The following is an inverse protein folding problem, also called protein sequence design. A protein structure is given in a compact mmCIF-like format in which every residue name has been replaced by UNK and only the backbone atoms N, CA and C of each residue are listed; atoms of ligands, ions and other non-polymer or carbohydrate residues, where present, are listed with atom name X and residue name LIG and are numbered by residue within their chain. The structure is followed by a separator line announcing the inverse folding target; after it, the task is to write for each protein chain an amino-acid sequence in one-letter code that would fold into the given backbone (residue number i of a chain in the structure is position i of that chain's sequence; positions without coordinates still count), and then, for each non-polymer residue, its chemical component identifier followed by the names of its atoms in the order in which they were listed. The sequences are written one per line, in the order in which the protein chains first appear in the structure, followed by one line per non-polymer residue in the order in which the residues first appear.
data_IF_062999659108
#
_entry.id   IF_062999659108
#
_cell.length_a   1.000
_cell.length_b   1.000
_cell.length_c   1.000
_cell.angle_alpha   90.00
_cell.angle_beta   90.00
_cell.angle_gamma   90.00
#
_symmetry.space_group_name_H-M   'P 1'
#
loop_
_entity.id
_entity.type
_entity.pdbx_description
1 polymer ?
#
# COMPACT_ATOMS: atom_id res chain seq x y z
N UNK A 1 -43.41 -52.30 3.47
CA UNK A 1 -43.39 -50.96 2.26
C UNK A 1 -44.00 -49.79 2.94
N UNK A 2 -43.36 -48.26 2.68
CA UNK A 2 -43.12 -46.82 3.61
C UNK A 2 -42.06 -47.14 4.56
N UNK A 3 -40.87 -46.77 4.17
CA UNK A 3 -40.50 -45.55 4.60
C UNK A 3 -39.63 -45.70 5.81
N UNK A 4 -38.43 -45.03 6.30
CA UNK A 4 -37.17 -43.69 6.08
C UNK A 4 -35.96 -43.55 5.78
N UNK A 5 -35.67 -42.80 4.95
CA UNK A 5 -34.36 -42.42 4.81
C UNK A 5 -34.36 -41.46 5.77
N UNK A 6 -33.72 -41.47 7.16
CA UNK A 6 -33.06 -40.52 7.73
C UNK A 6 -32.06 -39.51 7.71
N UNK A 7 -32.22 -38.50 7.00
CA UNK A 7 -31.08 -37.70 6.50
C UNK A 7 -30.58 -37.31 7.74
N UNK A 8 -29.20 -37.08 7.92
CA UNK A 8 -28.50 -36.32 9.06
C UNK A 8 -28.01 -35.55 8.72
N UNK A 9 -28.58 -34.16 8.39
CA UNK A 9 -27.82 -32.59 8.49
C UNK A 9 -26.40 -32.37 8.86
N UNK A 10 -25.35 -32.42 7.72
CA UNK A 10 -24.36 -32.34 8.10
C UNK A 10 -24.37 -30.53 8.47
N UNK A 11 -24.44 -29.67 9.33
CA UNK A 11 -24.59 -28.67 10.19
C UNK A 11 -22.89 -28.21 9.63
N UNK A 12 -23.12 -27.65 8.56
CA UNK A 12 -21.98 -26.41 7.81
C UNK A 12 -22.20 -25.14 8.84
N UNK A 13 -21.21 -24.82 9.77
CA UNK A 13 -21.02 -24.08 10.55
C UNK A 13 -20.18 -23.62 9.49
N UNK A 14 -21.05 -22.10 8.48
CA UNK A 14 -20.39 -20.90 7.73
C UNK A 14 -19.63 -20.40 8.74
N UNK A 15 -18.36 -20.66 9.33
CA UNK A 15 -17.30 -19.40 10.16
C UNK A 15 -17.78 -18.35 8.90
N UNK A 16 -18.38 -17.19 8.94
CA UNK A 16 -18.24 -15.84 8.39
C UNK A 16 -16.77 -15.43 9.01
N UNK A 17 -15.81 -15.77 8.63
CA UNK A 17 -14.57 -14.96 8.74
C UNK A 17 -14.95 -13.83 8.05
N UNK A 18 -15.35 -12.66 8.86
CA UNK A 18 -15.90 -11.55 8.47
C UNK A 18 -14.67 -10.79 7.45
N UNK A 19 -14.80 -10.96 5.99
CA UNK A 19 -14.05 -10.29 5.09
C UNK A 19 -14.63 -8.79 4.78
N UNK A 20 -13.53 -7.99 5.19
CA UNK A 20 -13.63 -6.35 4.73
C UNK A 20 -14.23 -6.60 3.76
N UNK A 21 -14.93 -5.54 3.79
CA UNK A 21 -16.07 -4.99 2.64
C UNK A 21 -14.76 -4.32 2.19
N UNK A 22 -14.04 -4.41 0.47
CA UNK A 22 -13.01 -3.72 -0.08
C UNK A 22 -13.91 -3.32 -1.34
N UNK A 23 -13.46 -1.28 -0.99
CA UNK A 23 -13.76 -0.88 -2.51
C UNK A 23 -13.05 -0.11 -3.10
N UNK A 24 -12.55 -0.17 -4.22
CA UNK A 24 -11.36 1.14 -5.08
C UNK A 24 -11.74 2.01 -4.76
N UNK A 25 -13.18 2.59 -4.88
CA UNK A 25 -13.02 4.21 -4.44
C UNK A 25 -12.73 4.98 -2.93
N UNK A 26 -12.81 3.94 -2.21
CA UNK A 26 -12.39 4.19 -1.29
C UNK A 26 -10.47 4.44 -1.29
N UNK A 27 -10.09 3.78 -2.20
CA UNK A 27 -8.60 3.89 -2.53
C UNK A 27 -8.08 4.94 -2.51
N UNK A 28 -9.20 4.90 -4.12
CA UNK A 28 -9.45 6.09 -4.41
C UNK A 28 -8.94 7.84 -4.03
N UNK A 29 -10.36 7.77 -2.77
CA UNK A 29 -9.64 8.98 -1.54
C UNK A 29 -8.97 8.88 -0.69
N UNK A 30 -8.22 7.86 -0.56
CA UNK A 30 -6.98 7.26 0.41
C UNK A 30 -6.08 7.96 -0.34
N UNK A 31 -5.98 7.72 -1.18
CA UNK A 31 -4.85 7.89 -2.16
C UNK A 31 -4.43 9.59 -2.25
N UNK A 32 -5.86 10.07 -2.50
CA UNK A 32 -5.61 11.62 -2.33
C UNK A 32 -5.09 12.30 -0.81
N UNK A 33 -5.61 11.17 0.34
CA UNK A 33 -5.34 11.60 1.73
C UNK A 33 -3.76 11.40 1.86
N UNK A 34 -3.41 10.00 1.54
CA UNK A 34 -2.15 9.79 1.41
C UNK A 34 -0.93 10.73 0.34
N UNK A 35 -1.38 11.34 -0.90
CA UNK A 35 -0.50 12.45 -1.54
C UNK A 35 -0.31 13.45 -0.16
N UNK A 36 -1.28 14.08 -0.12
CA UNK A 36 -1.30 14.94 1.58
C UNK A 36 -0.41 15.01 2.47
N UNK A 37 -0.83 13.65 3.07
CA UNK A 37 0.21 13.15 3.88
C UNK A 37 1.93 13.68 3.86
N UNK A 38 1.87 12.87 2.95
CA UNK A 38 3.48 12.85 2.01
C UNK A 38 3.89 14.08 1.71
N UNK A 39 3.18 15.19 1.36
CA UNK A 39 3.57 16.73 0.87
C UNK A 39 3.42 17.34 2.07
N UNK A 40 2.79 17.00 3.36
CA UNK A 40 2.86 17.28 4.62
C UNK A 40 4.23 17.10 5.43
N UNK A 41 4.53 16.05 5.43
CA UNK A 41 5.40 15.11 6.25
C UNK A 41 6.87 15.38 5.12
N UNK A 42 7.05 15.74 3.79
CA UNK A 42 8.22 15.39 3.40
C UNK A 42 7.72 16.73 2.48
N UNK A 43 8.41 18.11 3.07
CA UNK A 43 8.67 19.06 2.02
C UNK A 43 8.88 19.48 0.23
N UNK A 44 10.06 18.70 0.27
CA UNK A 44 10.25 18.42 -1.03
C UNK A 44 9.39 18.03 -2.02
N UNK A 45 8.55 17.33 -1.62
CA UNK A 45 7.22 16.63 -2.27
C UNK A 45 6.26 17.12 -3.15
N UNK A 46 6.19 18.38 -2.18
CA UNK A 46 4.61 19.44 -2.40
C UNK A 46 4.90 19.88 -4.52
N UNK A 47 5.82 19.90 -4.66
CA UNK A 47 5.94 20.05 -6.32
C UNK A 47 6.48 19.08 -6.62
N UNK A 48 6.85 17.78 -6.43
CA UNK A 48 6.93 16.55 -6.65
C UNK A 48 5.45 15.78 -7.10
N UNK A 49 5.59 14.54 -8.42
CA UNK A 49 4.64 13.89 -8.69
C UNK A 49 5.21 12.74 -7.72
N UNK A 50 3.93 12.55 -6.99
CA UNK A 50 3.28 11.51 -6.07
C UNK A 50 2.45 10.13 -7.43
N UNK A 51 2.41 9.02 -7.23
CA UNK A 51 1.86 8.02 -7.63
C UNK A 51 2.04 6.97 -6.56
N UNK A 52 0.78 6.36 -6.68
CA UNK A 52 0.42 5.55 -5.68
C UNK A 52 -0.76 4.42 -6.12
N UNK A 53 0.01 3.24 -5.60
CA UNK A 53 -1.16 2.32 -6.94
C UNK A 53 -0.84 1.14 -5.93
N UNK A 54 -2.67 0.67 -5.46
CA UNK A 54 -3.04 -0.42 -4.89
C UNK A 54 -3.35 -1.18 -5.40
N UNK A 55 -3.16 -2.65 -5.77
CA UNK A 55 -3.04 -3.74 -6.38
C UNK A 55 -3.74 -4.42 -5.56
N UNK A 56 -4.69 -5.51 -6.04
CA UNK A 56 -5.86 -6.44 -4.89
C UNK A 56 -5.89 -6.17 -3.63
N UNK A 57 -6.08 -4.68 -3.68
CA UNK A 57 -6.50 -4.30 -1.83
C UNK A 57 -5.23 -5.15 -1.22
N UNK A 58 -4.09 -5.61 -1.54
CA UNK A 58 -2.80 -6.10 -0.54
C UNK A 58 -1.88 -5.32 -0.79
N UNK A 59 -1.23 -5.24 -2.32
CA UNK A 59 0.34 -4.69 -2.56
C UNK A 59 0.20 -3.03 -2.84
N UNK A 60 0.47 -2.10 -2.06
CA UNK A 60 0.57 -0.69 -2.14
C UNK A 60 2.17 -0.58 -2.84
N UNK A 61 2.21 0.09 -4.18
CA UNK A 61 3.43 0.75 -4.47
C UNK A 61 3.42 2.35 -4.51
N UNK A 62 4.22 2.69 -4.17
CA UNK A 62 4.46 4.44 -4.09
C UNK A 62 5.86 5.05 -4.82
N UNK A 63 5.10 5.58 -5.62
CA UNK A 63 6.20 6.24 -6.24
C UNK A 63 6.62 7.84 -6.31
N UNK A 64 7.55 8.12 -5.80
CA UNK A 64 8.35 9.31 -5.59
C UNK A 64 9.15 9.85 -6.75
N UNK A 65 9.13 11.35 -7.30
CA UNK A 65 9.91 11.92 -8.32
C UNK A 65 10.25 12.92 -7.01
N UNK A 66 11.37 12.64 -6.88
CA UNK A 66 11.50 13.89 -5.48
C UNK A 66 13.55 13.76 -5.53
N UNK A 67 13.81 14.63 -5.86
CA UNK A 67 15.38 14.36 -6.13
C UNK A 67 16.30 15.17 -4.94
N UNK A 68 15.73 15.83 -4.15
CA UNK A 68 16.14 16.07 -2.44
C UNK A 68 16.08 15.11 -2.26
N UNK A 69 15.24 13.44 -2.03
CA UNK A 69 14.97 12.60 -1.47
C UNK A 69 16.02 11.33 -2.05
N UNK A 70 16.06 11.57 -3.58
CA UNK A 70 16.73 10.28 -3.60
C UNK A 70 18.55 10.78 -4.04
N UNK A 71 19.12 11.88 -3.96
CA UNK A 71 20.38 12.34 -3.09
C UNK A 71 20.60 11.99 -1.45
N UNK A 72 19.85 11.65 -0.82
CA UNK A 72 19.86 10.93 0.44
C UNK A 72 20.76 9.59 0.49
N UNK A 73 20.78 9.30 1.79
CA UNK A 73 21.62 8.34 2.25
C UNK A 73 20.34 6.89 2.30
N UNK A 74 21.06 5.46 2.01
CA UNK A 74 20.46 4.46 2.04
C UNK A 74 19.71 4.20 3.26
N UNK A 75 20.57 5.09 4.33
CA UNK A 75 20.09 4.90 5.61
C UNK A 75 18.55 5.71 6.00
N UNK A 76 19.07 7.02 5.34
CA UNK A 76 18.41 7.66 5.65
C UNK A 76 16.59 7.56 4.57
N UNK A 77 17.01 6.82 3.39
CA UNK A 77 15.80 6.40 2.69
C UNK A 77 14.83 5.29 2.94
N UNK A 78 15.73 4.39 3.76
CA UNK A 78 15.39 2.89 4.68
C UNK A 78 14.31 3.89 5.75
N UNK A 79 14.42 4.44 6.69
CA UNK A 79 13.73 5.40 7.89
C UNK A 79 12.51 6.06 6.85
N UNK A 80 12.84 6.43 5.66
CA UNK A 80 11.85 7.37 5.00
C UNK A 80 10.64 6.29 4.60
N UNK A 81 11.10 5.00 3.99
CA UNK A 81 10.15 4.23 3.34
C UNK A 81 9.17 3.40 4.58
N UNK A 82 10.35 3.30 5.87
CA UNK A 82 9.16 2.52 7.08
C UNK A 82 8.56 3.33 7.54
N UNK A 83 8.64 4.99 8.07
CA UNK A 83 7.58 5.83 8.27
C UNK A 83 6.28 5.93 7.10
N UNK A 84 7.05 5.74 5.54
CA UNK A 84 5.83 5.89 4.77
C UNK A 84 5.14 4.70 5.06
N UNK A 85 5.40 3.14 5.07
CA UNK A 85 4.68 2.11 5.73
C UNK A 85 3.76 2.36 6.43
N UNK A 86 4.11 2.90 7.72
CA UNK A 86 3.45 3.11 8.81
C UNK A 86 2.56 3.86 8.49
N UNK A 87 2.68 5.17 7.67
CA UNK A 87 1.20 6.44 7.06
C UNK A 87 0.76 5.58 6.21
N UNK A 88 0.95 4.65 5.19
CA UNK A 88 -0.19 3.89 3.88
C UNK A 88 -0.84 2.89 5.39
N UNK A 89 -0.40 2.39 6.42
CA UNK A 89 -1.28 1.01 7.26
C UNK A 89 -2.14 2.52 7.53
N UNK A 90 -1.94 2.99 8.31
CA UNK A 90 -3.00 4.20 9.16
C UNK A 90 -4.30 4.64 7.88
N UNK A 91 -3.77 4.82 7.24
CA UNK A 91 -4.62 4.96 5.64
C UNK A 91 -5.80 4.24 5.21
N UNK A 92 -4.00 2.92 4.65
CA UNK A 92 -5.28 1.67 3.99
C UNK A 92 -6.13 1.04 4.87
N UNK A 93 -5.77 0.46 6.07
CA UNK A 93 -5.81 -0.68 6.62
C UNK A 93 -7.29 -0.76 7.03
N UNK A 94 -8.32 -0.11 7.05
CA UNK A 94 -9.79 -0.27 6.87
C UNK A 94 -10.29 -0.54 5.79
N UNK A 95 -9.74 -0.29 4.61
CA UNK A 95 -10.37 -0.96 3.55
C UNK A 95 -9.61 -1.56 2.71
N UNK A 96 -8.31 -2.72 3.18
CA UNK A 96 -6.99 -3.21 2.43
C UNK A 96 -6.50 -4.51 3.27
N UNK A 97 -6.59 -5.35 2.89
CA UNK A 97 -5.84 -6.78 3.41
C UNK A 97 -4.15 -5.98 3.03
N UNK A 98 -3.56 -5.22 3.44
CA UNK A 98 -2.22 -4.93 3.39
C UNK A 98 -1.20 -5.81 3.56
N UNK A 99 -0.62 -6.59 3.00
CA UNK A 99 0.63 -7.54 3.08
C UNK A 99 2.22 -7.02 3.18
N UNK A 100 2.03 -6.62 1.58
CA UNK A 100 3.61 -6.08 1.46
C UNK A 100 3.28 -4.70 0.65
N UNK A 101 4.11 -3.77 0.67
CA UNK A 101 4.69 -2.33 -0.04
C UNK A 101 5.85 -2.14 -0.59
N UNK A 102 6.57 -1.16 -1.53
CA UNK A 102 7.57 -0.71 -1.81
C UNK A 102 7.11 0.78 -1.96
N UNK A 103 8.21 1.59 -1.51
CA UNK A 103 8.78 2.91 -1.81
C UNK A 103 9.44 2.85 -3.23
N UNK A 104 9.59 3.37 -3.82
CA UNK A 104 10.37 3.63 -5.18
C UNK A 104 10.98 5.25 -5.18
N UNK A 105 12.02 5.68 -5.24
CA UNK A 105 12.11 7.38 -5.15
C UNK A 105 13.20 7.46 -6.59
N UNK A 106 13.05 8.19 -7.62
CA UNK A 106 13.07 8.89 -8.43
C UNK A 106 13.75 9.83 -8.61
N UNK A 107 15.23 10.52 -9.06
CA UNK A 107 15.34 11.72 -9.46
C UNK A 107 14.90 12.72 -10.04
N UNK A 108 13.60 11.91 -10.54
CA UNK A 108 12.63 13.11 -11.67
C UNK A 108 11.41 13.18 -11.24
N UNK A 109 11.28 14.67 -10.85
CA UNK A 109 9.83 15.25 -10.69
C UNK A 109 8.75 14.61 -10.94
N UNK A 110 9.11 14.34 -12.21
CA UNK A 110 7.89 14.27 -13.12
C UNK A 110 7.50 12.83 -13.91
N UNK A 111 8.58 11.71 -13.24
CA UNK A 111 8.68 10.24 -13.86
C UNK A 111 7.15 9.63 -13.80
N UNK A 112 7.02 8.73 -15.03
CA UNK A 112 5.63 8.03 -14.55
C UNK A 112 6.76 6.37 -14.90
N UNK A 113 5.97 5.38 -14.16
CA UNK A 113 6.38 4.30 -14.10
C UNK A 113 7.05 3.80 -15.43
N UNK A 114 6.64 4.30 -16.58
CA UNK A 114 6.79 3.41 -18.11
C UNK A 114 7.85 4.66 -18.49
N UNK A 115 8.85 5.31 -18.05
CA UNK A 115 9.98 6.04 -18.10
C UNK A 115 10.93 4.70 -18.44
N UNK A 116 10.96 3.44 -18.35
CA UNK A 116 12.24 2.55 -18.51
C UNK A 116 12.93 2.64 -20.21
N UNK A 117 13.02 3.85 -20.45
CA UNK A 117 13.85 4.67 -21.53
C UNK A 117 14.56 5.71 -21.70
N UNK A 118 14.98 6.02 -20.07
CA UNK A 118 15.99 6.78 -20.08
C UNK A 118 16.62 5.73 -18.74
N UNK A 119 17.83 5.86 -19.07
CA UNK A 119 18.91 4.96 -17.86
C UNK A 119 18.53 5.56 -16.29
N UNK A 120 17.65 6.00 -16.01
CA UNK A 120 18.07 7.13 -14.45
C UNK A 120 17.59 5.94 -13.37
N UNK A 121 18.54 5.96 -13.04
CA UNK A 121 18.48 5.01 -11.89
C UNK A 121 17.76 5.16 -10.15
N UNK A 122 16.83 4.30 -10.00
CA UNK A 122 15.66 4.05 -9.12
C UNK A 122 15.94 3.57 -7.94
N UNK A 123 16.11 3.59 -6.84
CA UNK A 123 15.83 3.22 -5.44
C UNK A 123 14.67 2.71 -4.66
N UNK A 124 14.31 1.55 -4.34
CA UNK A 124 13.35 0.30 -4.02
C UNK A 124 13.57 0.33 -2.92
N UNK A 125 12.19 0.43 -1.60
CA UNK A 125 12.62 -0.39 -0.33
C UNK A 125 11.62 -1.00 -0.48
N UNK A 126 11.58 -2.15 0.00
CA UNK A 126 10.09 -3.09 0.35
C UNK A 126 9.85 -3.24 1.71
N UNK A 127 8.85 -3.16 2.54
CA UNK A 127 8.66 -3.45 3.45
C UNK A 127 7.09 -4.48 3.30
N UNK A 128 7.20 -5.09 4.99
CA UNK A 128 5.89 -5.78 5.46
C UNK A 128 5.11 -5.39 6.25
N UNK A 129 3.75 -5.28 6.51
CA UNK A 129 2.89 -4.79 7.04
C UNK A 129 2.63 -5.86 8.52
N UNK A 130 3.19 -7.16 8.58
CA UNK A 130 2.90 -7.78 9.59
C UNK A 130 3.56 -6.90 10.77
N UNK A 131 4.47 -6.53 10.44
CA UNK A 131 5.29 -5.60 12.01
C UNK A 131 3.80 -4.48 12.41
N UNK A 132 2.70 -4.18 11.63
CA UNK A 132 1.83 -3.36 11.82
C UNK A 132 1.00 -3.70 12.76
N UNK A 133 0.28 -4.87 12.36
CA UNK A 133 -0.88 -5.77 12.19
C UNK A 133 -0.61 -6.15 14.00
N UNK A 134 0.17 -6.40 14.27
CA UNK A 134 0.75 -6.73 16.15
C UNK A 134 -0.08 -6.01 16.58
N UNK A 135 0.26 -4.95 16.46
CA UNK A 135 -0.38 -3.61 17.70
C UNK A 135 -1.69 -3.37 18.17
N UNK A 136 -2.55 -4.11 17.65
CA UNK A 136 -4.12 -4.23 17.87
C UNK A 136 -4.66 -5.52 18.56
#
# INVERSE_FOLDING_TARGET
MYKYIALLIMAVSLAAAGCKDTDPHVNDNNNELMRKTLKETYPSLKVSQIRIEVKDFQDITILLGDKELYNETDETLQQVADNIAAISYGIYESNNYLDEGKVIITPNETASEQSSASGDEKKEFSFEYDKFKKDQ
#
